data_IF_869662146481
#
_entry.id   IF_869662146481
#
_cell.length_a   1.000
_cell.length_b   1.000
_cell.length_c   1.000
_cell.angle_alpha   90.00
_cell.angle_beta   90.00
_cell.angle_gamma   90.00
#
_symmetry.space_group_name_H-M   'P 1'
#
loop_
_entity.id
_entity.type
_entity.pdbx_description
1 polymer ?
#
# COMPACT_ATOMS: atom_id res chain seq x y z
N UNK A 1 -6.06 -28.93 3.49
CA UNK A 1 -6.43 -28.60 4.50
C UNK A 1 -5.83 -27.08 4.52
N UNK A 2 -6.66 -26.04 3.87
CA UNK A 2 -6.27 -24.42 3.27
C UNK A 2 -6.98 -23.91 3.92
N UNK A 3 -7.59 -23.68 4.81
CA UNK A 3 -8.54 -23.12 5.24
C UNK A 3 -8.35 -22.39 6.70
N UNK A 4 -8.02 -20.82 6.68
CA UNK A 4 -7.94 -19.95 7.65
C UNK A 4 -7.44 -20.24 9.26
N UNK A 5 -6.40 -19.84 9.43
CA UNK A 5 -6.28 -19.60 10.94
C UNK A 5 -6.48 -18.49 11.43
N UNK A 6 -8.17 -18.05 12.08
CA UNK A 6 -8.50 -17.42 12.66
C UNK A 6 -7.23 -16.14 13.41
N UNK A 7 -6.30 -17.16 13.64
CA UNK A 7 -5.22 -16.24 14.39
C UNK A 7 -4.17 -15.37 13.08
N UNK A 8 -4.23 -15.44 11.94
CA UNK A 8 -3.87 -14.49 10.87
C UNK A 8 -3.96 -12.96 10.51
N UNK A 9 -5.25 -12.63 11.39
CA UNK A 9 -5.68 -11.30 10.92
C UNK A 9 -4.77 -10.70 12.98
N UNK A 10 -4.75 -11.45 13.87
CA UNK A 10 -4.07 -11.42 15.05
C UNK A 10 -2.55 -10.66 15.08
N UNK A 11 -2.37 -9.36 15.88
CA UNK A 11 -1.28 -8.96 16.02
C UNK A 11 -0.57 -9.96 16.95
N UNK A 12 -1.19 -10.68 18.06
CA UNK A 12 -0.66 -10.89 18.99
C UNK A 12 0.82 -12.63 18.49
N UNK A 13 -0.19 -12.78 17.82
CA UNK A 13 0.33 -14.09 17.56
C UNK A 13 1.67 -13.74 16.55
N UNK A 14 1.69 -12.85 16.20
CA UNK A 14 2.80 -12.52 14.78
C UNK A 14 4.02 -11.57 15.59
N UNK A 15 3.31 -11.28 17.44
CA UNK A 15 4.66 -10.41 17.94
C UNK A 15 4.36 -8.85 17.27
N UNK A 16 3.31 -8.46 16.61
CA UNK A 16 3.57 -6.96 16.96
C UNK A 16 3.47 -6.43 17.78
N UNK A 17 3.56 -5.39 17.71
CA UNK A 17 3.55 -4.53 19.14
C UNK A 17 1.48 -4.04 19.06
N UNK A 18 1.50 -3.81 20.33
CA UNK A 18 -0.49 -3.70 20.59
C UNK A 18 0.15 -2.22 21.10
N UNK A 19 -0.99 -1.48 20.80
CA UNK A 19 -1.20 -0.05 20.31
C UNK A 19 -2.80 0.22 20.75
N UNK A 20 -3.31 1.82 20.54
CA UNK A 20 -4.58 1.98 20.60
C UNK A 20 -4.92 2.16 19.47
N UNK A 21 -4.32 1.69 18.51
CA UNK A 21 -4.58 1.51 16.37
C UNK A 21 -5.20 0.16 16.32
N UNK A 22 -4.61 -0.45 17.39
CA UNK A 22 -4.73 -2.10 17.21
C UNK A 22 -6.35 -2.43 16.25
N UNK A 23 -6.96 -2.15 17.04
CA UNK A 23 -8.34 -2.58 16.58
C UNK A 23 -8.84 -2.14 15.33
N UNK A 24 -8.63 -0.82 15.00
CA UNK A 24 -8.75 -0.19 13.43
C UNK A 24 -7.66 -0.91 12.70
N UNK A 25 -6.60 -1.09 12.87
CA UNK A 25 -5.66 -2.10 11.61
C UNK A 25 -5.72 -3.61 12.07
N UNK A 26 -6.53 -4.05 12.69
CA UNK A 26 -7.15 -5.41 12.43
C UNK A 26 -8.21 -5.50 11.84
N UNK A 27 -8.95 -4.12 11.83
CA UNK A 27 -10.26 -4.45 11.45
C UNK A 27 -10.06 -4.20 9.68
N UNK A 28 -8.94 -3.42 9.64
CA UNK A 28 -8.60 -2.77 8.03
C UNK A 28 -8.21 -4.38 7.76
N UNK A 29 -7.68 -5.46 8.22
CA UNK A 29 -7.04 -7.00 7.84
C UNK A 29 -8.19 -8.08 8.37
N UNK A 30 -9.16 -7.38 8.71
CA UNK A 30 -10.37 -8.68 8.66
C UNK A 30 -10.83 -8.41 7.26
N UNK A 31 -11.42 -6.72 6.88
CA UNK A 31 -12.06 -6.68 5.45
C UNK A 31 -10.99 -7.07 4.23
N UNK A 32 -9.72 -7.57 4.16
CA UNK A 32 -8.98 -7.98 3.47
C UNK A 32 -9.43 -9.60 3.41
N UNK A 33 -9.73 -9.99 4.60
CA UNK A 33 -10.00 -11.63 4.66
C UNK A 33 -11.46 -11.59 3.88
N UNK A 34 -12.72 -10.70 4.53
CA UNK A 34 -13.89 -10.79 4.03
C UNK A 34 -14.03 -10.53 2.47
N UNK A 35 -13.01 -10.00 1.89
CA UNK A 35 -13.06 -9.34 0.34
C UNK A 35 -12.00 -10.91 -0.38
N UNK A 36 -11.25 -11.31 0.32
CA UNK A 36 -10.51 -12.32 0.08
C UNK A 36 -11.45 -13.83 -0.46
N UNK A 37 -12.77 -14.00 0.88
CA UNK A 37 -13.01 -14.80 0.98
C UNK A 37 -14.79 -14.62 0.17
N UNK A 38 -14.95 -13.92 -0.15
CA UNK A 38 -15.99 -13.42 -0.66
C UNK A 38 -16.25 -13.71 -3.24
N UNK A 39 -15.06 -13.61 -2.83
CA UNK A 39 -14.09 -13.82 -4.06
C UNK A 39 -14.40 -15.73 -4.43
N UNK A 40 -13.60 -16.29 -3.27
CA UNK A 40 -13.50 -17.48 -3.14
C UNK A 40 -15.13 -18.60 -3.30
N UNK A 41 -15.97 -17.43 -2.48
CA UNK A 41 -17.80 -18.15 -2.21
C UNK A 41 -18.31 -17.50 -3.39
N UNK A 42 -17.09 -17.12 -4.80
CA UNK A 42 -18.35 -16.78 -5.77
C UNK A 42 -19.63 -15.61 -5.51
N UNK A 43 -19.19 -14.72 -4.40
CA UNK A 43 -20.04 -13.93 -3.85
C UNK A 43 -19.47 -12.33 -3.54
N UNK A 44 -18.41 -11.78 -4.86
CA UNK A 44 -17.71 -10.47 -4.79
C UNK A 44 -18.39 -9.35 -4.03
N UNK A 45 -19.91 -9.55 -4.69
CA UNK A 45 -21.05 -8.48 -4.57
C UNK A 45 -21.27 -7.84 -3.05
N UNK A 46 -21.03 -8.74 -2.19
CA UNK A 46 -20.54 -8.54 -0.82
C UNK A 46 -19.68 -8.37 -0.01
N UNK A 47 -18.64 -7.39 -0.86
CA UNK A 47 -17.82 -6.62 -0.57
C UNK A 47 -18.27 -5.10 -0.49
N UNK A 48 -19.74 -5.12 -1.15
CA UNK A 48 -20.35 -4.05 -0.96
C UNK A 48 -21.40 -3.40 0.30
N UNK A 49 -21.54 -4.86 0.86
CA UNK A 49 -22.18 -4.68 2.77
C UNK A 49 -21.40 -3.78 3.23
N UNK A 50 -19.79 -4.17 2.94
CA UNK A 50 -19.20 -3.31 4.08
C UNK A 50 -19.29 -1.82 3.99
N UNK A 51 -19.17 -1.30 4.91
CA UNK A 51 -18.37 0.44 5.06
C UNK A 51 -17.84 0.58 3.88
N UNK A 52 -17.91 1.75 3.25
CA UNK A 52 -17.51 2.21 2.33
C UNK A 52 -15.72 2.42 2.40
N UNK A 53 -15.28 2.98 3.89
CA UNK A 53 -14.32 3.16 4.37
C UNK A 53 -13.45 1.83 4.47
N UNK A 54 -14.01 0.44 4.43
CA UNK A 54 -13.41 -0.65 5.06
C UNK A 54 -13.06 -1.16 3.35
N UNK A 55 -14.41 -1.12 2.31
CA UNK A 55 -14.63 -1.50 0.98
C UNK A 55 -12.94 -1.68 0.38
N UNK A 56 -11.88 -0.70 0.24
CA UNK A 56 -10.80 -1.03 -0.05
C UNK A 56 -9.72 -1.87 0.40
N UNK A 57 -9.66 -2.47 1.24
CA UNK A 57 -9.19 -3.20 1.87
C UNK A 57 -9.89 -4.43 1.48
N UNK A 58 -11.27 -4.67 1.64
CA UNK A 58 -11.48 -6.19 1.21
C UNK A 58 -11.13 -6.15 -0.58
N UNK A 59 -11.36 -5.00 -1.06
CA UNK A 59 -11.15 -4.96 -2.89
C UNK A 59 -9.69 -5.12 -3.27
N UNK A 60 -9.04 -5.11 -1.96
CA UNK A 60 -7.13 -6.05 -1.59
C UNK A 60 -7.50 -7.20 -1.66
N UNK A 61 -8.31 -8.00 -1.13
CA UNK A 61 -8.45 -9.18 -0.46
C UNK A 61 -8.99 -9.84 -1.70
N UNK A 62 -9.81 -8.77 -2.85
CA UNK A 62 -10.81 -9.90 -3.93
C UNK A 62 -9.63 -10.08 -4.80
N UNK A 63 -8.73 -8.70 -4.93
CA UNK A 63 -7.54 -8.61 -6.19
C UNK A 63 -6.77 -10.10 -5.51
N UNK A 64 -6.78 -10.11 -4.43
CA UNK A 64 -5.87 -11.24 -4.23
C UNK A 64 -6.20 -12.91 -4.02
N UNK A 65 -7.44 -12.95 -3.87
CA UNK A 65 -8.30 -14.14 -4.39
C UNK A 65 -8.05 -14.79 -5.75
N UNK A 66 -8.53 -13.12 -6.88
CA UNK A 66 -8.54 -13.56 -7.80
C UNK A 66 -7.20 -14.07 -8.47
N UNK A 67 -6.16 -12.97 -8.13
CA UNK A 67 -4.68 -13.81 -8.72
C UNK A 67 -4.42 -14.69 -8.26
N UNK A 68 -4.68 -15.58 -6.66
CA UNK A 68 -4.34 -17.27 -6.43
C UNK A 68 -4.91 -18.13 -7.56
N UNK A 69 -6.25 -17.82 -7.70
CA UNK A 69 -6.94 -18.77 -8.48
C UNK A 69 -7.05 -18.46 -10.17
N UNK A 70 -6.40 -17.43 -10.76
CA UNK A 70 -5.97 -17.18 -12.04
C UNK A 70 -4.43 -17.78 -12.18
N UNK A 71 -3.41 -18.11 -11.37
CA UNK A 71 -2.33 -18.88 -11.30
C UNK A 71 -2.86 -20.60 -10.88
N UNK A 72 -3.94 -20.71 -9.95
CA UNK A 72 -3.77 -21.77 -9.94
C UNK A 72 -4.64 -22.68 -11.22
N UNK A 73 -5.16 -21.98 -11.59
CA UNK A 73 -6.40 -22.96 -13.09
C UNK A 73 -5.66 -22.35 -14.29
N UNK A 74 -4.68 -21.40 -14.19
CA UNK A 74 -3.93 -20.81 -15.59
C UNK A 74 -5.13 -19.83 -15.97
N UNK A 75 -5.62 -19.31 -15.77
CA UNK A 75 -6.40 -18.32 -16.60
C UNK A 75 -5.93 -16.97 -17.25
N UNK A 76 -4.80 -17.07 -17.03
CA UNK A 76 -3.92 -15.78 -17.41
C UNK A 76 -4.59 -14.63 -16.89
N UNK A 77 -5.13 -14.14 -15.67
CA UNK A 77 -5.07 -12.83 -15.57
C UNK A 77 -6.83 -12.75 -15.71
N UNK A 78 -7.72 -13.27 -16.04
CA UNK A 78 -9.35 -13.44 -16.58
C UNK A 78 -9.93 -12.62 -15.33
N UNK A 79 -9.70 -13.67 -13.82
CA UNK A 79 -10.28 -12.87 -12.72
C UNK A 79 -10.22 -11.84 -12.26
N UNK A 80 -8.96 -11.20 -12.60
CA UNK A 80 -8.28 -10.56 -12.07
C UNK A 80 -8.71 -9.23 -13.00
N UNK A 81 -8.74 -9.31 -14.66
CA UNK A 81 -9.61 -8.13 -15.50
C UNK A 81 -11.24 -8.38 -15.00
N UNK A 82 -11.68 -8.90 -15.04
CA UNK A 82 -12.98 -9.30 -14.54
C UNK A 82 -13.32 -8.14 -12.95
N UNK A 83 -12.45 -8.48 -12.30
CA UNK A 83 -12.46 -7.23 -11.26
C UNK A 83 -12.41 -5.93 -10.92
N UNK A 84 -11.10 -6.23 -12.47
CA UNK A 84 -10.82 -4.52 -12.62
C UNK A 84 -11.65 -3.73 -13.42
N UNK A 85 -12.35 -4.11 -14.23
CA UNK A 85 -13.47 -3.80 -15.41
C UNK A 85 -14.90 -3.81 -14.28
N UNK A 86 -15.18 -4.33 -13.26
CA UNK A 86 -16.41 -4.25 -12.91
C UNK A 86 -16.35 -3.96 -11.76
N UNK A 87 -16.86 -4.71 -10.33
CA UNK A 87 -16.89 -4.04 -9.19
C UNK A 87 -15.54 -3.51 -8.58
N UNK A 88 -14.25 -4.16 -8.88
CA UNK A 88 -13.26 -3.39 -8.08
C UNK A 88 -12.88 -2.23 -9.13
N UNK A 89 -13.62 -1.52 -10.18
CA UNK A 89 -13.15 -0.16 -11.06
C UNK A 89 -12.72 0.98 -9.97
N UNK A 90 -13.20 0.96 -9.10
CA UNK A 90 -12.67 1.95 -7.81
C UNK A 90 -12.11 2.00 -6.75
N UNK A 91 -11.16 0.44 -7.43
CA UNK A 91 -10.08 0.12 -6.42
C UNK A 91 -8.76 -0.60 -7.07
N UNK A 92 -8.72 0.16 -8.43
CA UNK A 92 -7.36 -0.41 -9.03
C UNK A 92 -5.78 -0.64 -8.27
N UNK A 93 -5.98 0.68 -7.42
CA UNK A 93 -4.52 0.41 -6.44
C UNK A 93 -4.76 -0.75 -5.65
N UNK A 94 -5.81 -0.42 -4.98
CA UNK A 94 -5.88 -2.08 -3.90
C UNK A 94 -6.06 -3.28 -4.61
N UNK A 95 -6.19 -3.41 -5.76
CA UNK A 95 -6.49 -4.85 -6.01
C UNK A 95 -4.84 -5.09 -7.04
N UNK A 96 -3.91 -4.08 -7.33
CA UNK A 96 -3.27 -4.64 -7.80
C UNK A 96 -1.94 -4.80 -6.71
N UNK A 97 -2.49 -3.92 -5.08
CA UNK A 97 -1.70 -4.46 -4.07
C UNK A 97 -2.40 -5.49 -3.85
N UNK A 98 -3.33 -6.15 -3.80
CA UNK A 98 -3.64 -7.66 -3.31
C UNK A 98 -3.39 -8.93 -4.46
N UNK A 99 -3.22 -8.14 -5.28
CA UNK A 99 -2.41 -9.70 -6.64
C UNK A 99 -0.33 -9.68 -6.05
N UNK A 100 0.12 -8.65 -5.62
CA UNK A 100 1.09 -8.55 -5.23
C UNK A 100 1.51 -9.56 -3.74
N UNK A 101 0.35 -9.44 -2.99
CA UNK A 101 -0.25 -10.02 -1.57
C UNK A 101 0.12 -12.10 -2.38
N UNK A 102 -0.91 -11.95 -3.24
CA UNK A 102 -1.28 -13.54 -4.00
C UNK A 102 0.21 -13.70 -4.13
N UNK A 103 0.59 -13.44 -4.91
CA UNK A 103 2.00 -14.07 -5.62
C UNK A 103 3.12 -14.42 -4.17
N UNK A 104 2.91 -13.62 -3.14
CA UNK A 104 3.89 -13.52 -2.11
C UNK A 104 3.39 -15.06 -1.12
N UNK A 105 1.84 -15.33 -1.19
CA UNK A 105 1.69 -16.01 -0.28
C UNK A 105 1.87 -17.67 -1.17
N UNK A 106 2.33 -17.63 -2.46
CA UNK A 106 2.65 -18.55 -3.34
C UNK A 106 4.09 -19.04 -4.15
N UNK A 107 4.60 -18.03 -3.34
CA UNK A 107 6.01 -17.81 -3.03
C UNK A 107 6.87 -17.63 -4.27
N UNK A 108 5.95 -17.16 -5.25
CA UNK A 108 6.21 -17.02 -6.67
C UNK A 108 6.20 -15.13 -6.79
N UNK A 109 7.17 -14.75 -7.88
CA UNK A 109 7.40 -13.46 -7.89
C UNK A 109 6.68 -12.85 -8.75
N UNK A 110 5.84 -12.10 -8.46
CA UNK A 110 4.54 -11.12 -9.10
C UNK A 110 4.96 -11.01 -10.86
N UNK A 111 4.39 -11.30 -11.61
CA UNK A 111 4.63 -12.40 -12.93
C UNK A 111 3.50 -11.21 -13.82
N UNK A 112 3.59 -10.66 -14.75
CA UNK A 112 3.01 -9.69 -15.86
C UNK A 112 2.11 -10.86 -16.62
N UNK A 113 0.71 -10.14 -15.90
CA UNK A 113 -0.68 -11.00 -16.61
C UNK A 113 -1.25 -10.29 -16.81
N UNK A 114 -2.10 -9.04 -16.30
CA UNK A 114 -2.68 -7.93 -15.87
C UNK A 114 -2.75 -6.82 -16.88
N UNK A 115 -3.43 -6.75 -18.23
CA UNK A 115 -3.54 -5.77 -18.56
C UNK A 115 -4.54 -4.49 -17.78
N UNK A 116 -3.94 -4.13 -16.73
CA UNK A 116 -4.66 -3.25 -15.95
C UNK A 116 -5.40 -1.75 -16.73
N UNK A 117 -5.96 -0.97 -16.24
CA UNK A 117 -6.43 0.61 -16.59
C UNK A 117 -5.57 1.13 -17.11
N UNK A 118 -4.67 1.22 -16.03
CA UNK A 118 -2.92 2.04 -16.56
C UNK A 118 -1.96 0.61 -16.58
N UNK A 119 -1.46 0.68 -17.24
CA UNK A 119 0.02 0.22 -17.44
C UNK A 119 0.47 -0.46 -16.28
N UNK A 120 1.04 1.27 -15.42
CA UNK A 120 1.64 1.40 -14.47
C UNK A 120 1.26 1.43 -13.30
N UNK A 121 -0.15 0.42 -13.08
CA UNK A 121 -0.65 0.35 -11.79
C UNK A 121 -0.26 -0.84 -11.42
N UNK A 122 0.34 -2.27 -11.97
CA UNK A 122 0.58 -3.41 -11.87
C UNK A 122 1.96 -3.05 -10.96
N UNK A 123 2.84 -2.29 -11.12
CA UNK A 123 3.86 -1.92 -10.07
C UNK A 123 3.45 -2.43 -8.79
N UNK A 124 2.44 -1.73 -8.15
CA UNK A 124 1.75 -2.01 -6.88
C UNK A 124 2.10 -3.53 -6.44
N UNK A 125 1.80 -4.34 -7.59
CA UNK A 125 1.97 -5.96 -7.29
C UNK A 125 3.79 -5.89 -6.28
N UNK A 126 4.27 -5.33 -7.20
CA UNK A 126 5.82 -5.38 -6.13
C UNK A 126 5.60 -5.00 -4.61
N UNK A 127 4.59 -3.60 -4.16
CA UNK A 127 4.37 -3.14 -3.03
C UNK A 127 3.71 -4.35 -2.47
N UNK A 128 2.79 -4.84 -2.62
CA UNK A 128 1.58 -5.73 -2.04
C UNK A 128 2.37 -7.03 -1.63
N UNK A 129 3.55 -7.73 -2.18
CA UNK A 129 4.49 -9.04 -2.56
C UNK A 129 5.32 -8.30 -1.36
N UNK A 130 5.99 -7.01 -1.29
CA UNK A 130 6.68 -6.41 -0.05
C UNK A 130 6.05 -6.28 1.29
N UNK A 131 4.66 -5.78 1.19
CA UNK A 131 4.23 -5.93 2.66
C UNK A 131 3.86 -7.44 2.78
N UNK A 132 3.17 -8.24 2.14
CA UNK A 132 2.54 -9.54 2.58
C UNK A 132 3.80 -10.49 2.80
N UNK A 133 5.15 -10.42 2.72
CA UNK A 133 6.77 -10.94 2.99
C UNK A 133 6.67 -10.41 4.01
N UNK A 134 6.80 -9.03 4.46
CA UNK A 134 7.20 -8.95 5.55
C UNK A 134 6.07 -9.40 6.76
N UNK A 135 4.88 -9.52 6.41
CA UNK A 135 3.96 -9.55 7.11
C UNK A 135 3.97 -11.36 7.93
N UNK A 136 4.75 -12.16 7.05
CA UNK A 136 4.37 -13.62 7.23
C UNK A 136 5.99 -14.17 7.83
N UNK A 137 6.44 -12.80 7.43
CA UNK A 137 8.37 -13.00 7.90
C UNK A 137 9.15 -12.04 8.87
N UNK A 138 8.06 -11.31 9.70
CA UNK A 138 8.71 -10.27 10.01
C UNK A 138 10.47 -10.37 10.66
N UNK A 139 10.85 -11.55 11.38
CA UNK A 139 12.11 -11.47 11.84
C UNK A 139 13.36 -11.50 10.78
N UNK A 140 12.83 -12.05 9.38
CA UNK A 140 13.32 -11.99 8.52
C UNK A 140 13.53 -10.64 7.69
N UNK A 141 12.59 -10.00 7.54
CA UNK A 141 12.51 -9.01 6.58
C UNK A 141 12.39 -7.57 7.41
N UNK A 142 12.12 -7.48 8.62
CA UNK A 142 12.07 -6.43 9.35
C UNK A 142 13.43 -6.64 10.55
N UNK A 143 13.63 -7.82 11.05
CA UNK A 143 14.08 -7.77 11.99
C UNK A 143 16.26 -8.04 11.67
N UNK A 144 16.51 -9.20 10.59
CA UNK A 144 17.14 -9.35 9.71
C UNK A 144 17.26 -8.07 8.43
N UNK A 145 16.42 -7.50 7.63
CA UNK A 145 16.20 -6.76 7.01
C UNK A 145 16.63 -7.07 5.44
N UNK A 146 16.16 -8.49 5.31
CA UNK A 146 17.06 -9.07 4.29
C UNK A 146 15.39 -8.78 3.44
N UNK A 147 16.00 -8.80 1.84
CA UNK A 147 14.78 -9.07 0.64
C UNK A 147 14.70 -10.23 0.33
N UNK A 148 13.59 -10.39 -0.31
CA UNK A 148 13.02 -11.63 -0.90
C UNK A 148 13.86 -11.51 -2.54
N UNK A 149 15.24 -12.40 -1.91
CA UNK A 149 16.27 -12.56 -3.51
C UNK A 149 16.73 -11.58 -4.12
N UNK A 150 17.23 -11.97 -5.37
CA UNK A 150 17.84 -10.96 -6.64
C UNK A 150 16.83 -10.49 -7.07
N UNK A 151 16.87 -8.85 -6.99
CA UNK A 151 15.69 -7.91 -7.50
C UNK A 151 16.56 -6.93 -8.08
N UNK A 152 16.06 -6.66 -9.49
CA UNK A 152 16.65 -5.39 -9.39
C UNK A 152 16.50 -3.70 -9.20
N UNK A 153 17.09 -2.69 -8.99
CA UNK A 153 16.62 -1.45 -7.91
C UNK A 153 15.09 -1.28 -8.26
N UNK A 154 14.41 -1.14 -9.04
CA UNK A 154 13.35 -0.99 -8.89
C UNK A 154 12.09 -1.69 -8.55
N UNK A 155 12.39 -3.30 -8.46
CA UNK A 155 11.85 -4.41 -8.19
C UNK A 155 11.69 -3.70 -6.32
N UNK A 156 12.90 -3.58 -6.14
CA UNK A 156 13.77 -3.55 -4.80
C UNK A 156 13.07 -2.14 -3.88
N UNK A 157 13.11 -1.44 -4.72
CA UNK A 157 12.40 0.09 -4.13
C UNK A 157 10.90 -0.06 -4.12
N UNK A 158 10.05 -0.92 -5.04
CA UNK A 158 8.65 -0.90 -4.59
C UNK A 158 8.55 -2.19 -3.78
N UNK A 159 9.56 -2.71 -3.37
CA UNK A 159 9.07 -3.81 -2.82
C UNK A 159 9.37 -3.05 -0.96
N UNK A 160 10.27 -2.32 -0.80
CA UNK A 160 10.67 -1.56 -0.05
C UNK A 160 9.84 -0.51 0.86
N UNK A 161 9.10 -0.24 -0.52
CA UNK A 161 7.42 0.85 -0.22
C UNK A 161 6.67 -0.38 0.35
N UNK A 162 6.60 -1.45 0.35
CA UNK A 162 5.22 -2.25 0.45
C UNK A 162 5.85 -3.08 2.41
N UNK A 163 6.95 -2.73 2.53
CA UNK A 163 7.46 -2.97 3.78
C UNK A 163 7.32 -1.82 4.46
N UNK A 164 7.46 -0.73 3.84
CA UNK A 164 7.04 0.86 5.11
C UNK A 164 5.62 0.42 5.21
N UNK A 165 4.82 0.42 4.42
CA UNK A 165 3.47 -0.14 4.76
C UNK A 165 3.22 -0.43 6.25
N UNK A 166 3.91 -2.29 6.15
CA UNK A 166 4.02 -3.00 6.61
C UNK A 166 4.80 -2.06 8.06
N UNK A 167 5.59 -1.51 8.35
CA UNK A 167 5.82 -1.10 9.51
C UNK A 167 5.08 -0.51 10.40
N UNK A 168 4.26 0.12 9.64
CA UNK A 168 2.86 1.29 10.39
C UNK A 168 2.33 -0.22 11.17
N UNK A 169 2.04 -1.48 10.56
CA UNK A 169 1.17 -2.68 11.19
C UNK A 169 1.67 -3.01 12.27
N UNK A 170 3.38 -3.26 12.06
CA UNK A 170 3.98 -3.42 12.92
C UNK A 170 4.05 -3.03 13.86
N UNK A 171 4.16 -1.69 14.15
CA UNK A 171 4.64 -0.93 15.25
C UNK A 171 3.60 -0.34 15.94
N UNK A 172 2.02 -0.99 15.23
CA UNK A 172 0.86 -0.60 15.58
C UNK A 172 0.54 1.11 15.87
N UNK A 173 1.10 1.63 14.17
CA UNK A 173 1.31 2.78 14.17
C UNK A 173 1.52 4.17 15.18
N UNK A 174 2.44 3.35 16.04
CA UNK A 174 3.78 4.22 16.61
C UNK A 174 4.82 4.94 15.96
N UNK A 175 4.18 5.95 16.14
CA UNK A 175 5.30 7.19 15.37
C UNK A 175 6.60 7.13 15.50
N UNK A 176 6.97 6.70 17.05
CA UNK A 176 8.18 7.10 17.68
C UNK A 176 8.86 5.96 16.78
N UNK A 177 8.36 5.03 17.02
CA UNK A 177 8.66 3.30 16.87
C UNK A 177 9.10 3.22 15.57
N UNK A 178 8.50 3.51 14.64
CA UNK A 178 8.25 3.52 13.20
C UNK A 178 9.63 3.99 12.82
N UNK A 179 9.89 5.42 13.25
CA UNK A 179 10.60 5.91 12.99
C UNK A 179 11.89 5.50 12.83
N UNK A 180 12.38 5.01 14.17
CA UNK A 180 13.17 3.83 14.71
C UNK A 180 13.36 2.87 14.12
N UNK A 181 12.61 1.86 13.85
CA UNK A 181 12.32 0.81 12.80
C UNK A 181 12.78 1.41 11.72
N UNK A 182 12.58 2.24 11.03
CA UNK A 182 13.29 2.62 9.40
C UNK A 182 14.74 3.23 9.90
N UNK A 183 15.22 3.44 11.00
CA UNK A 183 16.32 4.20 10.81
C UNK A 183 17.70 2.99 11.25
N UNK A 184 16.73 1.89 11.41
CA UNK A 184 17.47 0.91 11.77
C UNK A 184 18.06 0.41 10.10
N UNK A 185 17.20 0.19 9.05
CA UNK A 185 17.58 0.06 7.25
C UNK A 185 18.86 0.78 6.91
N UNK A 186 19.87 0.07 6.49
CA UNK A 186 20.53 0.74 5.51
C UNK A 186 19.59 2.08 4.52
N UNK A 187 20.43 3.29 4.57
CA UNK A 187 19.96 4.38 3.97
C UNK A 187 19.76 4.64 2.87
N UNK A 188 20.42 3.43 2.06
CA UNK A 188 19.52 3.14 0.47
C UNK A 188 17.99 2.72 0.22
N UNK A 189 17.64 2.45 1.28
CA UNK A 189 16.40 1.50 1.07
C UNK A 189 15.10 3.09 2.32
N UNK A 190 15.79 3.81 3.32
CA UNK A 190 14.79 4.17 3.67
C UNK A 190 13.78 5.30 3.35
N UNK A 191 14.26 5.88 1.93
CA UNK A 191 13.22 6.84 1.19
C UNK A 191 11.88 6.02 0.91
N UNK A 192 12.12 4.55 0.21
CA UNK A 192 10.95 3.66 -0.19
C UNK A 192 10.24 3.47 0.85
N UNK A 193 10.82 2.98 2.28
CA UNK A 193 10.37 2.93 3.43
C UNK A 193 9.38 3.79 4.21
N UNK A 194 9.84 5.45 3.84
CA UNK A 194 8.92 6.43 4.26
C UNK A 194 8.12 6.74 3.10
N UNK A 195 7.83 6.58 2.15
CA UNK A 195 6.77 6.33 1.09
C UNK A 195 5.71 5.57 1.48
N UNK A 196 6.26 4.20 1.66
CA UNK A 196 5.25 3.31 2.64
C UNK A 196 4.64 3.63 3.71
N UNK A 197 5.43 4.16 4.47
CA UNK A 197 4.40 4.25 5.86
C UNK A 197 3.73 5.44 5.74
N UNK A 198 4.18 6.72 4.81
CA UNK A 198 2.81 7.59 4.64
C UNK A 198 1.69 7.45 4.13
N UNK A 199 1.99 6.59 2.93
CA UNK A 199 0.75 5.50 2.58
C UNK A 199 0.22 4.74 3.36
N UNK A 200 0.71 4.10 4.43
CA UNK A 200 -0.13 3.56 5.08
C UNK A 200 -0.62 4.41 6.23
N UNK A 201 0.10 5.72 6.79
CA UNK A 201 -0.53 6.27 7.78
C UNK A 201 -1.95 7.03 7.24
N UNK A 202 -1.64 7.94 5.54
CA UNK A 202 -2.80 7.89 5.67
C UNK A 202 -4.22 7.84 4.89
N UNK A 203 -3.78 6.24 4.15
CA UNK A 203 -4.71 5.57 4.09
C UNK A 203 -5.53 4.36 4.89
N UNK A 204 -4.89 3.78 6.06
CA UNK A 204 -5.14 3.38 7.23
C UNK A 204 -5.91 3.98 8.29
N UNK A 205 -4.68 5.20 8.70
CA UNK A 205 -5.15 5.77 9.53
C UNK A 205 -4.49 5.08 11.05
N UNK A 206 -5.03 5.76 12.23
CA UNK A 206 -4.86 4.23 13.00
C UNK A 206 -3.43 5.95 14.19
N UNK A 207 -3.52 6.88 13.50
CA UNK A 207 -2.31 8.08 15.08
C UNK A 207 -3.00 9.53 14.96
N UNK A 208 -3.18 10.11 15.75
CA UNK A 208 -3.72 11.77 15.61
C UNK A 208 -2.67 12.45 14.55
N UNK A 209 -3.40 13.40 14.10
CA UNK A 209 -2.74 15.12 13.65
C UNK A 209 -1.44 15.33 13.83
N UNK A 210 -1.27 15.39 15.41
CA UNK A 210 -0.04 15.89 16.00
C UNK A 210 0.79 14.69 15.91
N UNK A 211 0.54 13.52 16.27
CA UNK A 211 1.68 12.55 15.90
C UNK A 211 2.09 12.28 14.48
N UNK A 212 1.29 12.86 13.42
CA UNK A 212 1.58 12.29 11.89
C UNK A 212 2.50 13.82 11.91
N UNK A 213 2.47 14.75 12.45
CA UNK A 213 3.60 16.02 11.93
C UNK A 213 4.68 15.88 12.82
N UNK A 214 4.48 14.69 13.64
CA UNK A 214 6.13 14.24 14.32
C UNK A 214 6.69 13.00 13.43
N UNK A 215 6.09 12.18 12.81
CA UNK A 215 5.90 11.71 11.38
C UNK A 215 7.05 12.43 10.53
N UNK A 216 5.97 13.13 10.33
CA UNK A 216 6.87 14.42 9.13
C UNK A 216 7.94 14.80 9.51
N UNK A 217 7.81 15.27 10.87
CA UNK A 217 8.97 15.80 11.29
C UNK A 217 10.90 14.90 11.50
N UNK A 218 10.20 13.69 12.09
CA UNK A 218 11.25 12.45 11.40
C UNK A 218 11.53 12.52 10.13
N UNK A 219 10.60 11.85 9.58
CA UNK A 219 10.99 11.69 8.24
C UNK A 219 12.44 13.08 7.46
N UNK A 220 11.84 14.74 7.75
CA UNK A 220 12.53 15.16 7.69
C UNK A 220 13.74 15.05 7.53
N UNK A 221 14.21 15.03 9.60
CA UNK A 221 15.38 14.48 10.20
C UNK A 221 16.21 13.77 9.48
N UNK A 222 15.58 12.01 8.71
CA UNK A 222 16.25 11.22 8.13
C UNK A 222 16.52 11.86 6.38
N UNK A 223 15.99 13.39 6.18
CA UNK A 223 16.18 13.51 4.61
C UNK A 223 15.08 13.05 3.63
N UNK A 224 13.93 12.65 3.85
CA UNK A 224 12.70 11.65 3.19
C UNK A 224 11.59 12.23 3.15
N UNK A 225 11.42 13.39 3.85
CA UNK A 225 10.32 14.02 3.89
C UNK A 225 9.42 14.27 2.50
N UNK A 226 10.03 14.22 1.48
CA UNK A 226 9.49 14.29 0.06
C UNK A 226 8.91 12.78 0.08
N UNK A 227 9.47 12.13 0.28
CA UNK A 227 8.98 10.55 0.22
C UNK A 227 8.17 10.08 1.33
N UNK A 228 7.82 10.69 2.41
CA UNK A 228 6.61 10.84 3.10
C UNK A 228 5.52 11.69 2.63
N UNK A 229 5.54 12.51 1.77
CA UNK A 229 4.54 13.46 1.90
C UNK A 229 4.00 12.16 0.10
N UNK A 230 5.22 11.86 -0.39
CA UNK A 230 4.51 11.38 -1.79
C UNK A 230 4.04 10.02 -1.84
N UNK A 231 3.82 9.80 -0.40
CA UNK A 231 2.75 7.88 0.33
C UNK A 231 1.72 8.44 0.43
N UNK A 232 1.89 9.71 1.29
CA UNK A 232 0.52 10.37 1.32
C UNK A 232 -0.11 10.60 0.63
N UNK A 233 0.03 11.75 -0.51
CA UNK A 233 -0.81 11.52 -1.79
C UNK A 233 -0.97 10.31 -2.74
N UNK A 234 -0.42 9.19 -2.52
CA UNK A 234 -0.90 8.20 -3.31
C UNK A 234 -2.32 7.60 -2.47
N UNK A 235 -1.88 7.31 -1.29
CA UNK A 235 -3.04 7.03 -0.55
C UNK A 235 -4.57 8.36 -0.65
N UNK A 236 -4.36 9.74 -1.21
CA UNK A 236 -5.17 10.61 -1.06
C UNK A 236 -5.90 10.10 -2.63
N UNK A 237 -4.92 10.04 -3.53
CA UNK A 237 -5.44 9.74 -4.83
C UNK A 237 -6.28 8.14 -4.67
N UNK A 238 -5.60 7.36 -4.25
CA UNK A 238 -6.87 6.12 -4.00
C UNK A 238 -7.93 6.32 -3.15
N UNK A 239 -7.89 7.41 -2.31
CA UNK A 239 -9.54 7.49 -1.67
C UNK A 239 -10.13 8.34 -1.99
N UNK A 240 -9.64 9.33 -3.26
CA UNK A 240 -10.70 10.37 -4.02
C UNK A 240 -11.10 8.83 -5.15
N UNK A 241 -9.94 8.07 -6.23
CA UNK A 241 -10.80 7.62 -6.83
C UNK A 241 -12.16 5.95 -6.43
N UNK A 242 -11.47 5.84 -5.31
CA UNK A 242 -12.58 4.73 -4.60
C UNK A 242 -14.17 5.76 -4.27
N UNK A 243 -13.87 7.46 -4.00
CA UNK A 243 -15.16 7.48 -3.76
C UNK A 243 -15.23 8.32 -2.71
N UNK A 244 -14.73 7.74 -1.93
CA UNK A 244 -14.83 7.95 -0.30
C UNK A 244 -13.44 8.16 0.32
N UNK A 245 -13.63 9.12 0.80
CA UNK A 245 -12.25 10.21 1.53
C UNK A 245 -12.61 10.30 3.39
N UNK A 246 -11.96 9.22 4.20
CA UNK A 246 -12.14 9.31 5.38
C UNK A 246 -11.72 10.01 6.13
N UNK A 247 -12.44 10.99 7.79
CA UNK A 247 -11.80 11.45 8.63
C UNK A 247 -10.47 11.58 8.61
N UNK A 248 -10.30 10.58 8.95
CA UNK A 248 -8.50 10.66 8.94
C UNK A 248 -7.90 10.45 7.87
N UNK A 249 -8.07 10.82 6.96
CA UNK A 249 -7.17 11.01 5.61
C UNK A 249 -7.58 12.13 5.80
N UNK A 250 -8.33 13.05 5.91
CA UNK A 250 -8.50 14.25 5.81
C UNK A 250 -7.43 14.65 6.80
N UNK A 251 -7.38 14.73 7.85
CA UNK A 251 -6.79 14.78 8.98
C UNK A 251 -4.97 14.47 8.53
N UNK A 252 -4.63 13.82 7.53
CA UNK A 252 -3.25 13.28 7.46
C UNK A 252 -2.74 13.88 6.40
N UNK A 253 -3.66 14.01 5.56
CA UNK A 253 -3.44 14.84 4.02
C UNK A 253 -2.01 16.24 5.03
N UNK A 254 -2.72 17.11 5.59
CA UNK A 254 -2.32 18.26 5.83
C UNK A 254 -0.48 18.06 6.90
N UNK A 255 -1.33 17.18 8.06
CA UNK A 255 -0.13 16.86 8.65
C UNK A 255 1.13 16.09 7.89
N UNK A 256 0.80 15.37 6.63
CA UNK A 256 2.31 14.50 6.66
C UNK A 256 2.70 15.30 5.03
N UNK A 257 2.18 16.27 4.72
CA UNK A 257 2.13 16.54 2.79
C UNK A 257 1.93 18.07 3.08
N UNK A 258 1.58 18.37 4.06
CA UNK A 258 1.02 19.91 4.46
C UNK A 258 -0.08 20.31 3.19
N UNK A 259 -0.29 19.51 2.94
CA UNK A 259 -1.99 19.97 1.90
C UNK A 259 -2.81 19.08 1.82
N UNK A 260 -4.01 19.29 1.45
CA UNK A 260 -5.12 19.01 1.24
C UNK A 260 -5.37 18.14 0.56
N UNK A 261 -6.70 16.82 0.75
CA UNK A 261 -6.38 15.86 -0.03
C UNK A 261 -6.27 16.00 -1.54
N UNK A 262 -7.14 16.98 -2.01
CA UNK A 262 -8.23 16.86 -3.78
C UNK A 262 -6.03 17.56 -3.92
N UNK A 263 -5.74 18.48 -3.26
CA UNK A 263 -4.21 18.78 -4.02
C UNK A 263 -3.31 18.21 -4.08
N UNK A 264 -3.29 16.91 -2.59
CA UNK A 264 -2.18 16.08 -3.07
C UNK A 264 -2.32 15.06 -3.85
N UNK A 265 -3.98 14.38 -3.73
CA UNK A 265 -4.16 13.39 -5.03
C UNK A 265 -3.91 14.16 -6.45
N UNK A 266 -4.14 15.54 -6.54
CA UNK A 266 -3.58 15.96 -8.21
C UNK A 266 -2.42 15.97 -8.38
N UNK A 267 -1.23 16.03 -7.59
CA UNK A 267 -0.05 15.74 -7.64
C UNK A 267 0.33 14.64 -8.69
N UNK A 268 -0.64 13.14 -7.98
CA UNK A 268 -0.25 11.84 -8.58
C UNK A 268 -0.85 12.15 -10.26
N UNK A 269 -2.15 12.44 -10.22
CA UNK A 269 -2.53 12.94 -12.08
C UNK A 269 -1.71 13.53 -12.71
N UNK A 270 -1.30 14.63 -12.20
CA UNK A 270 -0.49 15.78 -12.56
C UNK A 270 0.76 14.92 -13.20
N UNK A 271 1.56 14.58 -12.60
CA UNK A 271 2.60 13.54 -12.70
C UNK A 271 2.82 12.23 -13.88
N UNK A 272 1.18 11.47 -13.43
CA UNK A 272 1.02 10.83 -14.57
C UNK A 272 1.09 11.25 -15.76
N UNK A 273 0.28 12.55 -16.30
CA UNK A 273 -0.41 12.97 -17.47
C UNK A 273 1.16 13.44 -17.88
N UNK A 274 2.07 14.03 -17.06
CA UNK A 274 3.51 14.26 -17.45
C UNK A 274 3.89 12.89 -18.51
N UNK A 275 3.80 11.74 -17.92
CA UNK A 275 4.67 10.50 -18.73
C UNK A 275 4.03 10.05 -20.11
N UNK A 276 2.75 10.32 -20.37
CA UNK A 276 2.31 10.46 -21.20
C UNK A 276 1.43 8.92 -21.70
N UNK A 277 0.68 8.53 -22.57
CA UNK A 277 -0.09 7.38 -22.79
C UNK A 277 0.70 5.81 -23.07
N UNK A 278 2.05 6.17 -22.89
CA UNK A 278 2.39 4.54 -23.18
C UNK A 278 3.42 3.95 -21.88
N UNK A 279 2.53 5.01 -20.75
CA UNK A 279 3.60 4.67 -19.78
C UNK A 279 4.07 3.11 -19.36
N UNK A 280 4.85 2.44 -19.05
CA UNK A 280 4.51 0.91 -18.71
C UNK A 280 5.59 0.32 -17.69
N UNK A 281 6.68 0.88 -18.65
CA UNK A 281 7.79 0.44 -17.59
C UNK A 281 8.19 0.66 -16.44
N UNK A 282 9.41 0.42 -15.72
CA UNK A 282 9.41 0.73 -14.35
C UNK A 282 10.26 1.81 -14.19
N UNK A 283 10.95 2.24 -15.00
CA UNK A 283 11.57 3.58 -15.00
C UNK A 283 10.45 4.56 -14.83
N UNK A 284 9.62 4.37 -15.68
CA UNK A 284 7.85 4.99 -16.10
C UNK A 284 7.53 5.45 -14.54
N UNK A 285 7.63 4.28 -13.92
CA UNK A 285 7.01 4.01 -12.60
C UNK A 285 7.66 5.04 -11.46
N UNK A 286 9.36 4.83 -12.29
CA UNK A 286 10.18 5.68 -10.97
C UNK A 286 10.03 7.06 -11.26
N UNK A 287 10.06 7.57 -12.17
CA UNK A 287 9.67 8.62 -12.90
C UNK A 287 8.10 9.32 -12.42
N UNK A 288 6.99 8.77 -12.36
CA UNK A 288 5.88 9.15 -11.71
C UNK A 288 5.86 9.17 -10.42
N UNK A 289 6.05 8.54 -9.57
CA UNK A 289 7.14 8.89 -7.58
C UNK A 289 7.92 10.12 -7.87
N UNK A 290 8.79 10.13 -8.78
CA UNK A 290 9.78 11.51 -9.05
C UNK A 290 9.00 12.64 -9.22
N UNK A 291 7.80 12.52 -10.23
CA UNK A 291 7.02 13.56 -10.28
C UNK A 291 6.25 14.12 -9.05
N UNK A 292 5.54 13.21 -8.72
CA UNK A 292 4.75 13.36 -7.10
C UNK A 292 5.76 14.39 -6.29
N UNK A 293 7.12 14.16 -6.01
CA UNK A 293 7.89 14.69 -4.93
C UNK A 293 8.26 16.11 -5.38
N UNK A 294 8.56 16.03 -6.83
CA UNK A 294 8.97 17.64 -7.74
C UNK A 294 7.76 18.63 -7.29
N UNK A 295 5.99 17.91 -7.32
CA UNK A 295 5.11 18.54 -7.08
C UNK A 295 5.17 19.27 -5.50
N UNK A 296 5.16 18.12 -4.94
CA UNK A 296 5.10 18.79 -3.41
C UNK A 296 6.34 19.31 -3.25
N UNK A 297 7.53 19.47 -3.63
CA UNK A 297 8.95 20.94 -2.94
C UNK A 297 8.22 21.58 -4.08
N UNK A 298 7.55 21.94 -5.18
CA UNK A 298 6.90 23.20 -5.74
C UNK A 298 6.64 23.75 -4.65
N UNK A 299 5.08 23.21 -4.33
CA UNK A 299 4.37 23.74 -3.48
C UNK A 299 5.30 24.01 -2.19
N UNK A 300 5.65 23.10 -1.56
CA UNK A 300 6.62 23.60 -0.19
C UNK A 300 7.55 25.15 -0.21
N UNK A 301 7.99 25.09 -1.03
CA UNK A 301 8.54 26.59 -1.49
C UNK A 301 7.94 27.36 -1.62
N UNK A 302 6.39 27.53 -2.00
CA UNK A 302 5.53 28.59 -2.15
C UNK A 302 4.48 28.81 -0.94
N UNK A 303 4.86 27.91 0.17
CA UNK A 303 4.10 28.28 1.04
C UNK A 303 4.81 28.99 2.31
#
# INVERSE_FOLDING_TARGET
MFWQDLGLAGFGPRRFRLGPAREQLETARRSFLAGYDAVLAGRAERIDDLREDLRGFAYEGAGAACATLDVLTLTGGRRLRELLNGPGMRYPHLVHLGTGSAYARMRLRPMWGVRAVHPLLRWLAFDGFGFHRGFVAADRTVGRQRTAGLMDRTKRAIFDQGLGRLLWFHECAGVDDVALRVAEFPPGRRADLWSGVGMAAAYTGGASAADLERLAAAAAEDGFRAHLAQGCALACAARLIAGTVPEHTVAAAPALCGAEVDEAGGWTDAALVALGHNAHSGDHYQAWRSGIRKAWARRDRDS
#
